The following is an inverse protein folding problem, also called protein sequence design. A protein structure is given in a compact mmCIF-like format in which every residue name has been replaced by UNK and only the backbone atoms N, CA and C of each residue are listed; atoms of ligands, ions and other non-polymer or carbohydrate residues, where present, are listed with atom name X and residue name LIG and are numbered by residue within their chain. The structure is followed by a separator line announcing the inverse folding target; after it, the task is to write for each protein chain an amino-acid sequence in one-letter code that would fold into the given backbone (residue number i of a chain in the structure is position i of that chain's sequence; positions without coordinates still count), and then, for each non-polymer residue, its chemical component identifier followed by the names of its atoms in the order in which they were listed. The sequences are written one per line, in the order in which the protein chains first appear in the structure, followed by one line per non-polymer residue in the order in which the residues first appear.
data_IF_438142162235
#
_entry.id   IF_438142162235
#
_cell.length_a   1.000
_cell.length_b   1.000
_cell.length_c   1.000
_cell.angle_alpha   90.00
_cell.angle_beta   90.00
_cell.angle_gamma   90.00
#
_symmetry.space_group_name_H-M   'P 1'
#
loop_
_entity.id
_entity.type
_entity.pdbx_description
1 polymer ?
#
# COMPACT_ATOMS: atom_id res chain seq x y z
N UNK A 1 18.39 29.12 14.80
CA UNK A 1 17.66 28.00 15.17
C UNK A 1 17.26 27.27 14.37
N UNK A 2 18.73 26.11 14.44
CA UNK A 2 18.72 25.17 13.10
C UNK A 2 18.15 24.21 13.74
N UNK A 3 16.77 23.24 13.59
CA UNK A 3 16.64 22.22 13.81
C UNK A 3 16.81 20.96 12.65
N UNK A 4 18.03 20.62 12.97
CA UNK A 4 18.32 19.53 11.95
C UNK A 4 17.74 18.53 12.58
N UNK A 5 16.11 18.17 12.76
CA UNK A 5 15.32 17.06 12.62
C UNK A 5 15.68 15.73 11.10
N UNK A 6 17.07 14.95 11.90
CA UNK A 6 17.13 14.03 11.29
C UNK A 6 15.99 12.89 10.84
N UNK A 7 15.93 12.77 9.30
CA UNK A 7 14.52 11.57 9.76
C UNK A 7 14.56 10.17 10.22
N UNK A 8 13.71 9.97 11.04
CA UNK A 8 13.51 9.17 11.60
C UNK A 8 13.80 7.54 10.74
N UNK A 9 14.66 6.97 11.19
CA UNK A 9 15.13 5.64 10.26
C UNK A 9 14.60 4.35 11.56
N UNK A 10 13.87 3.46 10.69
CA UNK A 10 14.36 2.65 10.77
C UNK A 10 14.94 1.57 11.77
N UNK A 11 14.88 1.48 13.35
CA UNK A 11 16.09 0.77 14.07
C UNK A 11 16.61 -0.39 13.68
N UNK A 12 15.74 -1.44 12.92
CA UNK A 12 16.07 -2.60 12.32
C UNK A 12 15.32 -2.75 11.15
N UNK A 13 16.07 -4.34 10.18
CA UNK A 13 15.22 -4.24 8.76
C UNK A 13 13.78 -5.36 9.04
N UNK A 14 13.99 -6.13 9.83
CA UNK A 14 12.98 -6.90 10.69
C UNK A 14 11.91 -6.14 10.79
N UNK A 15 12.33 -4.42 11.53
CA UNK A 15 11.05 -4.34 12.14
C UNK A 15 10.29 -3.81 11.24
N UNK A 16 11.04 -3.11 9.98
CA UNK A 16 10.34 -2.58 8.67
C UNK A 16 9.71 -3.78 7.98
N UNK A 17 10.08 -4.62 7.73
CA UNK A 17 9.75 -5.50 6.90
C UNK A 17 7.68 -6.17 7.79
N UNK A 18 7.78 -6.25 8.79
CA UNK A 18 7.19 -6.74 9.60
C UNK A 18 5.79 -5.64 9.40
N UNK A 19 6.48 -4.74 9.77
CA UNK A 19 5.51 -2.92 9.86
C UNK A 19 4.47 -3.29 8.27
N UNK A 20 5.71 -3.52 7.45
CA UNK A 20 5.14 -3.07 6.04
C UNK A 20 3.80 -4.36 5.83
N UNK A 21 4.47 -5.93 5.89
CA UNK A 21 3.91 -6.66 5.91
C UNK A 21 2.24 -6.83 6.41
N UNK A 22 2.39 -6.25 7.55
CA UNK A 22 1.11 -5.94 8.27
C UNK A 22 0.50 -4.82 8.15
N UNK A 23 0.78 -3.44 7.08
CA UNK A 23 0.23 -2.74 6.44
C UNK A 23 -0.77 -3.27 5.39
N UNK A 24 -0.19 -4.44 4.70
CA UNK A 24 -0.59 -5.37 3.51
C UNK A 24 -1.66 -6.09 3.68
N UNK A 25 -1.61 -6.94 4.82
CA UNK A 25 -2.49 -7.86 5.00
C UNK A 25 -4.08 -7.17 5.70
N UNK A 26 -4.74 -7.08 5.09
CA UNK A 26 -6.42 -6.15 5.44
C UNK A 26 -7.25 -7.11 5.51
N UNK A 27 -8.58 -7.13 6.51
CA UNK A 27 -9.36 -7.62 6.55
C UNK A 27 -10.60 -8.38 5.41
N UNK A 28 -9.70 -7.55 4.10
CA UNK A 28 -10.51 -8.34 2.66
C UNK A 28 -9.97 -9.53 2.62
N UNK A 29 -8.52 -9.72 2.72
CA UNK A 29 -8.16 -11.04 2.47
C UNK A 29 -8.69 -12.11 3.53
N UNK A 30 -9.13 -12.50 4.76
CA UNK A 30 -9.97 -12.65 5.85
C UNK A 30 -11.09 -13.34 4.88
N UNK A 31 -11.91 -12.17 4.56
CA UNK A 31 -13.09 -12.52 4.15
C UNK A 31 -13.66 -12.40 2.43
N UNK A 32 -13.15 -11.40 2.10
CA UNK A 32 -13.40 -11.82 0.97
C UNK A 32 -13.18 -12.59 -0.54
N UNK A 33 -11.53 -12.61 -0.12
CA UNK A 33 -10.82 -13.96 -0.33
C UNK A 33 -11.87 -15.06 -0.62
N UNK A 34 -12.07 -15.67 0.27
CA UNK A 34 -13.21 -17.04 0.55
C UNK A 34 -14.31 -17.40 -0.19
N UNK A 35 -14.85 -15.81 0.12
CA UNK A 35 -16.21 -15.97 -0.60
C UNK A 35 -15.71 -15.67 -2.45
N UNK A 36 -15.46 -15.29 -2.62
CA UNK A 36 -14.84 -14.82 -4.25
C UNK A 36 -14.05 -16.18 -4.87
N UNK A 37 -13.12 -17.69 -4.32
CA UNK A 37 -12.83 -18.43 -4.34
C UNK A 37 -13.82 -19.38 -4.47
N UNK A 38 -14.49 -19.19 -3.40
CA UNK A 38 -16.06 -20.28 -3.36
C UNK A 38 -16.86 -20.15 -4.19
N UNK A 39 -17.23 -18.60 -4.94
CA UNK A 39 -18.37 -18.63 -5.62
C UNK A 39 -17.53 -18.66 -7.69
N UNK A 40 -16.33 -18.48 -7.79
CA UNK A 40 -15.49 -18.69 -9.14
C UNK A 40 -15.29 -19.46 -8.96
N UNK A 41 -15.60 -21.33 -9.10
CA UNK A 41 -15.19 -22.48 -9.06
C UNK A 41 -13.82 -23.01 -8.11
N UNK A 42 -14.13 -22.52 -7.03
CA UNK A 42 -13.23 -22.98 -5.91
C UNK A 42 -12.08 -23.08 -5.74
N UNK A 43 -10.96 -24.24 -5.66
CA UNK A 43 -9.73 -24.44 -5.82
C UNK A 43 -8.65 -23.58 -7.40
N UNK A 44 -9.62 -23.82 -8.46
CA UNK A 44 -9.33 -23.64 -9.48
C UNK A 44 -9.23 -21.97 -9.98
N UNK A 45 -10.34 -21.46 -8.88
CA UNK A 45 -9.63 -19.54 -9.12
C UNK A 45 -8.33 -18.95 -8.22
N UNK A 46 -7.91 -20.22 -7.34
CA UNK A 46 -6.76 -19.86 -6.58
C UNK A 46 -5.54 -19.53 -7.42
N UNK A 47 -5.53 -20.75 -8.21
CA UNK A 47 -4.40 -20.49 -9.67
C UNK A 47 -4.15 -19.65 -10.16
N UNK A 48 -4.98 -18.42 -11.04
CA UNK A 48 -5.15 -17.26 -11.65
C UNK A 48 -4.56 -16.51 -10.78
N UNK A 49 -5.38 -16.28 -9.39
CA UNK A 49 -5.18 -15.04 -8.22
C UNK A 49 -4.12 -15.02 -7.96
N UNK A 50 -3.30 -16.60 -7.56
CA UNK A 50 -1.79 -16.20 -7.12
C UNK A 50 -0.77 -15.84 -7.91
N UNK A 51 -1.40 -16.00 -9.66
CA UNK A 51 0.34 -15.70 -10.86
C UNK A 51 -0.33 -13.91 -11.05
N UNK A 52 -1.78 -13.37 -11.34
CA UNK A 52 -2.05 -12.14 -11.05
C UNK A 52 -1.85 -11.17 -10.02
N UNK A 53 -1.78 -11.87 -8.17
CA UNK A 53 -1.51 -10.97 -7.32
C UNK A 53 -0.04 -10.87 -7.67
N UNK A 54 1.23 -12.16 -7.89
CA UNK A 54 2.66 -11.72 -8.07
C UNK A 54 2.86 -11.06 -8.84
N UNK A 55 2.58 -11.50 -10.04
CA UNK A 55 2.80 -9.92 -11.35
C UNK A 55 2.35 -8.93 -11.09
N UNK A 56 1.35 -8.63 -10.78
CA UNK A 56 0.88 -7.28 -10.95
C UNK A 56 0.77 -6.48 -9.21
N UNK A 57 1.22 -7.64 -8.37
CA UNK A 57 1.07 -7.03 -6.77
C UNK A 57 2.93 -6.90 -6.88
N UNK A 58 3.81 -7.63 -7.08
CA UNK A 58 4.76 -7.47 -7.10
C UNK A 58 5.57 -6.47 -8.07
N UNK A 59 4.72 -6.10 -9.31
CA UNK A 59 5.11 -5.07 -10.05
C UNK A 59 4.96 -3.67 -9.80
N UNK A 60 3.75 -3.31 -8.81
CA UNK A 60 3.83 -2.28 -8.46
C UNK A 60 4.14 -2.19 -7.43
N UNK A 61 4.31 -3.02 -6.06
CA UNK A 61 5.22 -2.95 -5.05
C UNK A 61 6.66 -2.40 -5.55
N UNK A 62 7.49 -2.74 -6.22
CA UNK A 62 8.59 -2.33 -6.97
C UNK A 62 8.77 -0.94 -7.12
N UNK A 63 7.84 -0.44 -8.69
CA UNK A 63 7.25 0.92 -8.55
C UNK A 63 7.19 1.55 -7.26
N UNK A 64 6.22 1.21 -6.53
CA UNK A 64 6.55 2.07 -5.33
C UNK A 64 7.38 2.33 -4.45
N UNK A 65 8.20 0.97 -4.18
CA UNK A 65 9.32 1.21 -3.60
C UNK A 65 10.52 2.20 -4.29
N UNK A 66 10.07 2.16 -5.76
CA UNK A 66 11.29 2.99 -6.27
C UNK A 66 11.45 4.76 -5.94
N UNK A 67 9.68 4.81 -6.39
CA UNK A 67 9.52 6.26 -6.16
C UNK A 67 9.68 6.65 -4.85
N UNK A 68 9.57 6.18 -3.62
CA UNK A 68 9.46 6.19 -1.94
C UNK A 68 10.62 6.49 -1.79
N UNK A 69 11.86 5.61 -2.55
CA UNK A 69 13.27 5.74 -2.48
C UNK A 69 13.69 7.37 -3.40
N UNK A 70 13.63 7.56 -3.87
CA UNK A 70 13.67 8.43 -5.03
C UNK A 70 13.39 10.22 -4.38
N UNK A 71 11.80 9.80 -3.77
CA UNK A 71 11.39 10.92 -3.07
C UNK A 71 11.82 11.42 -1.60
N UNK A 72 11.68 10.56 -0.99
CA UNK A 72 11.83 10.30 0.22
C UNK A 72 10.71 11.42 1.26
N UNK A 73 9.94 11.39 0.47
CA UNK A 73 9.10 12.64 1.46
C UNK A 73 7.52 12.08 1.17
N UNK A 74 6.26 12.82 1.49
CA UNK A 74 4.98 12.74 1.60
C UNK A 74 4.58 11.99 -0.04
N UNK A 75 3.64 11.32 -0.20
CA UNK A 75 3.58 10.75 -1.52
C UNK A 75 2.91 11.84 -2.53
N UNK A 76 2.24 12.90 -2.21
CA UNK A 76 2.12 13.97 -3.17
C UNK A 76 3.28 14.41 -3.20
N UNK A 77 4.58 14.82 -2.84
CA UNK A 77 5.56 15.24 -2.78
C UNK A 77 6.74 14.32 -3.64
N UNK A 78 6.20 13.14 -3.68
CA UNK A 78 7.42 11.70 -4.24
C UNK A 78 7.01 11.54 -5.42
N UNK A 79 5.59 11.69 -5.60
CA UNK A 79 4.99 11.48 -7.42
C UNK A 79 5.44 12.85 -7.87
N UNK A 80 5.34 14.10 -7.84
CA UNK A 80 5.95 15.07 -8.50
C UNK A 80 7.59 15.05 -8.35
N UNK A 81 8.09 14.88 -7.61
CA UNK A 81 9.48 14.56 -7.60
C UNK A 81 9.81 13.76 -8.56
N UNK A 82 9.18 12.75 -9.19
CA UNK A 82 9.40 11.76 -9.74
C UNK A 82 8.71 12.12 -11.72
N UNK A 83 7.63 12.40 -11.59
CA UNK A 83 6.73 12.74 -12.46
C UNK A 83 6.44 13.61 -12.87
N UNK A 84 6.97 15.03 -12.18
CA UNK A 84 6.61 16.46 -12.10
C UNK A 84 5.38 17.12 -11.72
N UNK A 85 5.31 18.22 -11.71
CA UNK A 85 4.18 18.96 -10.86
C UNK A 85 2.56 18.70 -11.14
N UNK A 86 2.05 17.82 -12.11
CA UNK A 86 1.13 17.43 -12.39
C UNK A 86 0.95 16.44 -12.35
N UNK A 87 1.95 15.09 -11.70
CA UNK A 87 1.61 13.85 -10.60
C UNK A 87 1.25 14.44 -9.07
N UNK A 88 1.37 15.83 -8.80
CA UNK A 88 0.96 16.30 -7.88
C UNK A 88 -0.19 15.75 -7.38
N UNK A 89 -1.53 15.97 -8.44
CA UNK A 89 -2.71 15.66 -8.42
C UNK A 89 -3.15 14.37 -7.71
N UNK A 90 -2.40 13.10 -8.45
CA UNK A 90 -2.49 11.38 -7.95
C UNK A 90 -1.70 11.26 -6.73
N UNK A 91 -0.90 12.08 -6.13
CA UNK A 91 -0.26 11.90 -4.44
C UNK A 91 -0.86 12.38 -3.76
N UNK A 92 -2.15 13.48 -4.00
CA UNK A 92 -3.01 14.31 -3.41
C UNK A 92 -4.59 12.95 -2.88
N UNK A 93 -5.00 12.88 -4.23
CA UNK A 93 -5.90 11.80 -4.18
C UNK A 93 -5.61 10.45 -3.43
N UNK A 94 -4.21 9.77 -3.55
CA UNK A 94 -4.06 8.57 -2.98
C UNK A 94 -3.82 9.14 -1.47
N UNK A 95 -3.77 10.15 -1.00
CA UNK A 95 -4.19 10.69 0.67
C UNK A 95 -5.64 10.29 1.10
N UNK A 96 -6.11 10.90 -0.09
CA UNK A 96 -7.55 11.02 -0.08
C UNK A 96 -8.22 9.54 0.23
N UNK A 97 -7.99 8.78 -0.54
CA UNK A 97 -8.11 7.37 -0.12
C UNK A 97 -7.99 6.95 0.52
N UNK A 98 -6.63 6.78 0.95
CA UNK A 98 -6.39 6.04 2.66
C UNK A 98 -7.33 6.83 3.22
N UNK A 99 -7.76 8.38 3.91
CA UNK A 99 -8.39 8.75 5.05
C UNK A 99 -9.64 7.69 4.43
N UNK A 100 -10.46 7.76 3.15
CA UNK A 100 -11.40 7.17 3.28
C UNK A 100 -11.55 5.92 3.40
N UNK A 101 -10.58 5.15 3.13
CA UNK A 101 -10.39 3.43 3.55
C UNK A 101 -10.44 3.12 4.98
N UNK A 102 -9.40 4.34 5.62
CA UNK A 102 -9.54 4.29 7.50
C UNK A 102 -10.79 4.68 7.43
N UNK A 103 -11.49 5.56 7.21
CA UNK A 103 -13.21 6.03 7.71
C UNK A 103 -13.79 4.53 7.52
N UNK A 104 -14.00 4.21 6.65
CA UNK A 104 -15.01 2.95 6.34
C UNK A 104 -14.12 1.64 7.18
N UNK A 105 -13.04 1.56 7.68
CA UNK A 105 -12.28 0.34 7.89
C UNK A 105 -12.48 0.34 9.78
N UNK A 106 -12.66 1.64 10.21
CA UNK A 106 -12.93 1.97 11.65
C UNK A 106 -14.60 1.39 11.75
N UNK A 107 -15.44 2.17 11.00
CA UNK A 107 -17.17 1.70 11.39
C UNK A 107 -16.97 0.05 11.70
N UNK A 108 -16.50 -0.53 10.49
CA UNK A 108 -16.41 -1.88 10.68
C UNK A 108 -16.00 -2.84 11.80
N UNK A 109 -14.43 -2.06 12.50
CA UNK A 109 -14.13 -2.30 13.31
C UNK A 109 -14.39 -2.11 14.87
N UNK A 110 -15.25 -1.11 14.99
CA UNK A 110 -16.03 -0.64 15.85
C UNK A 110 -17.25 -1.36 15.94
N UNK A 111 -18.11 -2.13 15.31
CA UNK A 111 -19.49 -2.80 15.48
C UNK A 111 -18.89 -4.29 16.16
#
# INVERSE_FOLDING_TARGET
MQSNQGRSQWGSRLGFILASAGSAVGLGAIWKFPYMAGANGGSAFILPYIVLTVFIGFIVLLIEMAIGREGKSCPSKALSAVGGKRWHVWGVVSIFTGFLILAFYQVIGGW
#
